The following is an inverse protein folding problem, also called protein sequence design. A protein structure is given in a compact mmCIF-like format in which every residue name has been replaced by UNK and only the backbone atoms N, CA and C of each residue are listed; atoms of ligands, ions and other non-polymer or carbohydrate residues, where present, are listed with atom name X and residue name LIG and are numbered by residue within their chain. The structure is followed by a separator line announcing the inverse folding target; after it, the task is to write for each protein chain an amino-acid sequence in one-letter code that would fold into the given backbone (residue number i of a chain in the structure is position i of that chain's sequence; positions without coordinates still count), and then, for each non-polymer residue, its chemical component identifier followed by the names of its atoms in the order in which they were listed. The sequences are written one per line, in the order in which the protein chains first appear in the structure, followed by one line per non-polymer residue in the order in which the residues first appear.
data_IF_420269424616
#
_entry.id   IF_420269424616
#
_cell.length_a   1.000
_cell.length_b   1.000
_cell.length_c   1.000
_cell.angle_alpha   90.00
_cell.angle_beta   90.00
_cell.angle_gamma   90.00
#
_symmetry.space_group_name_H-M   'P 1'
#
loop_
_entity.id
_entity.type
_entity.pdbx_description
1 polymer ?
#
# COMPACT_ATOMS: atom_id res chain seq x y z
N UNK A 1 -4.76 14.19 -5.14
CA UNK A 1 -3.46 13.67 -6.24
C UNK A 1 -2.86 12.48 -6.22
N UNK A 2 -3.57 11.76 -7.44
CA UNK A 2 -2.84 10.61 -7.73
C UNK A 2 -1.68 10.40 -8.02
N UNK A 3 -0.42 9.33 -7.29
CA UNK A 3 0.45 9.26 -7.34
C UNK A 3 1.16 8.81 -8.81
N UNK A 4 0.53 9.10 -9.76
CA UNK A 4 0.81 8.82 -11.03
C UNK A 4 1.03 9.35 -12.00
N UNK A 5 0.66 11.08 -11.98
CA UNK A 5 0.97 12.08 -12.70
C UNK A 5 2.68 12.94 -12.30
N UNK A 6 3.41 13.33 -13.39
CA UNK A 6 4.13 14.17 -12.97
C UNK A 6 3.97 15.17 -12.50
N UNK A 7 4.81 16.19 -11.76
CA UNK A 7 4.56 17.83 -11.88
C UNK A 7 4.98 18.06 -12.95
N UNK A 8 3.16 19.14 -13.00
CA UNK A 8 3.16 19.90 -14.10
C UNK A 8 3.76 21.53 -13.51
N UNK A 9 4.45 22.26 -14.39
CA UNK A 9 4.34 23.59 -14.34
C UNK A 9 3.46 24.53 -13.90
N UNK A 10 1.93 24.06 -14.18
CA UNK A 10 0.84 24.63 -14.05
C UNK A 10 0.73 24.46 -12.46
N UNK A 11 0.90 24.06 -11.65
CA UNK A 11 0.44 23.80 -10.46
C UNK A 11 1.00 24.94 -9.65
N UNK A 12 2.24 25.84 -9.54
CA UNK A 12 2.72 26.52 -8.94
C UNK A 12 1.18 27.55 -9.73
N UNK A 13 1.20 27.93 -10.95
CA UNK A 13 0.71 29.01 -11.12
C UNK A 13 -0.74 28.48 -10.55
N UNK A 14 -1.53 27.63 -10.40
CA UNK A 14 -3.03 27.26 -10.15
C UNK A 14 -3.13 27.83 -8.43
N UNK A 15 -1.90 27.38 -7.59
CA UNK A 15 -1.50 27.96 -6.48
C UNK A 15 -1.68 29.03 -6.35
N UNK A 16 -0.52 29.86 -7.21
CA UNK A 16 -0.77 31.19 -6.76
C UNK A 16 -1.89 32.15 -7.66
N UNK A 17 -2.71 31.75 -8.18
CA UNK A 17 -4.35 32.10 -8.78
C UNK A 17 -4.71 31.73 -7.40
N UNK A 18 -5.42 30.87 -7.09
CA UNK A 18 -6.11 30.38 -5.82
C UNK A 18 -5.33 31.42 -4.52
N UNK A 19 -4.60 31.77 -4.20
CA UNK A 19 -3.61 32.82 -3.37
C UNK A 19 -4.65 34.23 -3.56
N UNK A 20 -4.16 34.32 -4.95
CA UNK A 20 -5.07 36.00 -5.60
C UNK A 20 -6.57 36.10 -5.15
N UNK A 21 -6.62 34.75 -5.69
CA UNK A 21 -8.29 34.81 -5.82
C UNK A 21 -8.78 35.52 -3.94
N UNK A 22 -8.25 34.42 -3.14
CA UNK A 22 -8.28 35.00 -1.79
C UNK A 22 -8.07 36.25 -1.04
N UNK A 23 -6.76 36.37 -1.49
CA UNK A 23 -6.42 37.98 -1.34
C UNK A 23 -7.79 39.16 -1.83
N UNK A 24 -8.16 38.95 -2.77
CA UNK A 24 -8.94 39.30 -3.52
C UNK A 24 -10.70 39.53 -3.10
N UNK A 25 -10.92 38.87 -2.86
CA UNK A 25 -12.27 38.60 -2.07
C UNK A 25 -12.81 39.19 -0.46
N UNK A 26 -11.35 38.74 -0.49
CA UNK A 26 -11.96 38.90 1.72
C UNK A 26 -11.04 40.67 2.02
N UNK A 27 -12.16 41.73 1.49
CA UNK A 27 -11.88 43.05 1.69
C UNK A 27 -12.06 43.69 2.98
N UNK A 28 -12.40 42.37 4.07
CA UNK A 28 -12.03 42.90 5.26
C UNK A 28 -10.84 42.74 6.09
N UNK A 29 -10.05 41.67 5.29
CA UNK A 29 -8.47 41.66 5.86
C UNK A 29 -7.54 42.54 5.83
N UNK A 30 -7.51 43.80 4.51
CA UNK A 30 -6.50 44.93 4.51
C UNK A 30 -5.31 43.87 4.44
N UNK A 31 -5.50 43.18 3.79
CA UNK A 31 -3.80 42.70 2.86
C UNK A 31 -3.31 43.16 2.10
N UNK A 32 -2.21 44.05 3.10
CA UNK A 32 -0.94 44.60 2.39
C UNK A 32 -0.53 43.96 0.97
N UNK A 33 0.36 44.45 -0.17
CA UNK A 33 1.62 43.79 -0.77
C UNK A 33 2.19 42.93 -0.14
N UNK A 34 2.78 43.45 1.14
CA UNK A 34 3.78 42.86 1.15
C UNK A 34 3.82 41.93 2.50
N UNK A 35 2.43 41.76 2.93
CA UNK A 35 1.58 40.85 3.32
C UNK A 35 1.56 39.30 2.61
N UNK A 36 0.62 40.16 1.22
CA UNK A 36 0.61 39.01 0.24
C UNK A 36 1.48 38.17 -0.61
N UNK A 37 2.75 39.43 -0.73
CA UNK A 37 4.01 38.58 -1.07
C UNK A 37 4.68 37.39 -0.44
N UNK A 38 4.24 37.56 1.27
CA UNK A 38 5.31 36.96 1.98
C UNK A 38 4.35 35.15 2.20
N UNK A 39 2.93 35.76 2.31
CA UNK A 39 1.88 34.78 1.48
C UNK A 39 2.56 33.51 0.64
N UNK A 40 2.33 34.28 -0.35
CA UNK A 40 2.51 33.79 -1.71
C UNK A 40 3.80 32.83 -1.51
N UNK A 41 4.90 33.39 -0.93
CA UNK A 41 6.21 32.50 -0.67
C UNK A 41 6.65 31.72 0.07
N UNK A 42 5.80 32.18 1.14
CA UNK A 42 5.25 30.77 2.53
C UNK A 42 4.54 29.66 1.73
N UNK A 43 3.65 29.76 1.07
CA UNK A 43 2.91 28.65 0.34
C UNK A 43 3.45 27.97 -0.43
N UNK A 44 3.83 28.49 -1.73
CA UNK A 44 4.96 28.50 -2.69
C UNK A 44 6.29 27.58 -2.18
N UNK A 45 6.65 28.03 -1.52
CA UNK A 45 7.79 27.28 -0.64
C UNK A 45 7.69 26.16 0.42
N UNK A 46 6.23 26.08 0.96
CA UNK A 46 5.65 24.53 1.72
C UNK A 46 5.50 23.45 0.49
N UNK A 47 4.77 23.83 -0.72
CA UNK A 47 4.54 23.38 -1.72
C UNK A 47 5.67 22.94 -2.28
N UNK A 48 6.49 23.30 -2.59
CA UNK A 48 8.23 23.17 -3.53
C UNK A 48 8.62 21.28 -2.70
N UNK A 49 8.54 21.19 -1.57
CA UNK A 49 8.67 19.98 -0.94
C UNK A 49 7.99 18.94 -1.81
N UNK A 50 6.58 18.76 -1.99
CA UNK A 50 5.89 18.06 -2.49
C UNK A 50 5.61 18.29 -3.70
N UNK A 51 6.05 19.12 -4.48
CA UNK A 51 6.60 19.07 -6.23
C UNK A 51 7.80 17.81 -6.16
N UNK A 52 8.81 18.55 -5.44
CA UNK A 52 9.91 17.42 -6.14
C UNK A 52 9.81 15.96 -5.50
N UNK A 53 8.71 15.80 -4.50
CA UNK A 53 8.73 14.29 -4.30
C UNK A 53 8.18 13.68 -5.43
N UNK A 54 6.52 14.66 -5.87
CA UNK A 54 6.13 13.98 -7.11
C UNK A 54 7.18 13.79 -8.23
N UNK A 55 7.53 14.75 -8.55
CA UNK A 55 8.55 14.10 -9.64
C UNK A 55 9.88 13.23 -9.60
N UNK A 56 10.26 13.45 -8.41
CA UNK A 56 11.19 12.23 -7.96
C UNK A 56 10.51 10.77 -7.74
N UNK A 57 9.19 10.69 -7.31
CA UNK A 57 8.34 9.68 -7.42
C UNK A 57 7.82 9.18 -9.18
N UNK A 58 7.37 10.10 -9.71
CA UNK A 58 7.80 9.87 -11.25
C UNK A 58 9.07 9.30 -11.88
N UNK A 59 9.80 9.96 -12.03
CA UNK A 59 10.97 9.50 -12.25
C UNK A 59 11.47 8.21 -12.01
N UNK A 60 11.38 7.86 -10.93
CA UNK A 60 11.76 6.24 -9.94
C UNK A 60 10.86 5.38 -10.11
N UNK A 61 9.74 5.38 -11.02
CA UNK A 61 8.51 4.80 -11.37
C UNK A 61 8.73 4.23 -12.95
N UNK A 62 9.29 5.57 -13.44
CA UNK A 62 8.90 5.71 -14.96
C UNK A 62 10.48 5.43 -16.15
N UNK A 63 11.53 5.97 -15.05
CA UNK A 63 12.89 6.01 -15.61
C UNK A 63 13.09 4.23 -15.92
N UNK A 64 13.66 4.32 -17.40
CA UNK A 64 13.76 2.52 -17.67
C UNK A 64 15.18 1.89 -17.16
N UNK A 65 15.95 2.86 -16.94
CA UNK A 65 17.55 2.37 -16.22
C UNK A 65 17.45 1.90 -14.38
N UNK A 66 16.40 3.09 -14.11
CA UNK A 66 16.09 2.73 -12.63
C UNK A 66 15.29 1.12 -12.13
N UNK A 67 14.17 1.27 -13.43
CA UNK A 67 13.14 -0.10 -13.28
C UNK A 67 14.48 -1.62 -14.09
N UNK A 68 14.96 -1.31 -15.29
CA UNK A 68 15.92 -2.50 -15.18
C UNK A 68 16.98 -2.85 -14.24
N UNK A 69 17.36 -1.79 -13.40
CA UNK A 69 18.46 -1.92 -12.22
C UNK A 69 17.70 -3.12 -11.19
N UNK A 70 16.44 -2.23 -10.49
CA UNK A 70 15.64 -3.50 -9.61
C UNK A 70 15.34 -4.48 -10.41
N UNK A 71 14.79 -4.73 -11.55
CA UNK A 71 14.48 -6.22 -11.66
C UNK A 71 15.96 -7.35 -12.22
N UNK A 72 17.05 -6.56 -12.35
CA UNK A 72 18.47 -7.07 -12.65
C UNK A 72 18.47 -8.63 -11.71
N UNK A 73 18.14 -8.17 -10.32
CA UNK A 73 18.47 -9.39 -9.30
C UNK A 73 17.97 -10.75 -9.94
N UNK A 74 16.20 -10.08 -10.22
CA UNK A 74 15.25 -11.07 -10.55
C UNK A 74 15.56 -11.89 -11.52
N UNK A 75 16.17 -11.01 -12.82
CA UNK A 75 16.82 -11.56 -14.35
C UNK A 75 17.75 -12.42 -13.70
N UNK A 76 18.84 -12.01 -13.58
CA UNK A 76 20.13 -12.92 -12.67
C UNK A 76 19.41 -14.29 -12.08
N UNK A 77 18.90 -14.43 -11.57
CA UNK A 77 18.73 -15.34 -10.49
C UNK A 77 17.57 -16.41 -11.49
N UNK A 78 16.72 -15.74 -12.14
CA UNK A 78 15.92 -16.58 -13.70
C UNK A 78 16.55 -17.14 -13.84
N UNK A 79 17.37 -16.55 -15.20
CA UNK A 79 19.14 -16.55 -15.66
C UNK A 79 19.79 -18.30 -14.93
N UNK A 80 20.40 -17.79 -13.64
CA UNK A 80 21.03 -18.96 -12.97
C UNK A 80 19.76 -19.78 -12.73
N UNK A 81 18.65 -20.34 -12.40
CA UNK A 81 17.74 -21.57 -12.46
C UNK A 81 17.36 -22.02 -13.91
N UNK A 82 17.42 -21.46 -14.56
CA UNK A 82 17.46 -21.85 -15.91
C UNK A 82 18.73 -22.88 -16.41
N UNK A 83 19.54 -22.03 -15.91
CA UNK A 83 21.16 -23.01 -16.66
C UNK A 83 21.67 -23.94 -15.50
N UNK A 84 21.22 -23.84 -14.21
CA UNK A 84 21.54 -25.07 -13.19
C UNK A 84 20.42 -26.10 -13.74
N UNK A 85 21.59 -27.46 -14.25
CA UNK A 85 20.64 -28.59 -14.75
C UNK A 85 19.90 -29.06 -13.58
N UNK A 86 20.74 -29.16 -12.31
CA UNK A 86 20.13 -29.73 -11.42
C UNK A 86 19.15 -28.67 -10.52
N UNK A 87 17.37 -29.23 -11.26
CA UNK A 87 16.14 -29.10 -10.57
C UNK A 87 15.35 -29.85 -10.63
N UNK A 88 15.30 -30.46 -9.42
CA UNK A 88 14.22 -31.43 -8.92
C UNK A 88 12.60 -30.03 -9.48
N UNK A 89 11.67 -30.54 -9.23
CA UNK A 89 10.31 -29.84 -9.84
C UNK A 89 10.23 -28.61 -8.70
N UNK A 90 10.64 -29.12 -7.66
CA UNK A 90 10.49 -28.67 -6.24
C UNK A 90 11.11 -27.24 -6.07
N UNK A 91 12.39 -26.94 -7.05
CA UNK A 91 13.29 -25.91 -6.63
C UNK A 91 12.70 -24.57 -7.19
N UNK A 92 11.93 -24.79 -8.70
CA UNK A 92 11.32 -24.00 -8.87
C UNK A 92 10.18 -23.46 -9.37
N UNK A 93 9.27 -24.85 -8.16
CA UNK A 93 7.85 -24.12 -7.66
C UNK A 93 8.52 -23.14 -6.07
N UNK A 94 9.36 -23.52 -5.21
CA UNK A 94 10.21 -22.53 -4.41
C UNK A 94 10.53 -21.11 -5.24
N UNK A 95 11.06 -21.06 -6.01
CA UNK A 95 11.58 -19.90 -6.41
C UNK A 95 10.51 -18.95 -7.21
N UNK A 96 9.19 -19.36 -7.92
CA UNK A 96 7.79 -19.03 -8.32
C UNK A 96 7.10 -18.62 -6.81
N UNK A 97 7.67 -19.30 -5.67
CA UNK A 97 6.75 -18.53 -4.71
C UNK A 97 7.28 -17.51 -3.99
N UNK A 98 9.20 -17.56 -3.94
CA UNK A 98 9.76 -16.48 -3.15
C UNK A 98 9.44 -15.15 -4.16
N UNK A 99 10.05 -15.31 -5.10
CA UNK A 99 9.85 -14.26 -6.09
C UNK A 99 8.28 -13.57 -6.59
N UNK A 100 7.56 -13.81 -6.95
CA UNK A 100 6.58 -13.29 -7.17
C UNK A 100 5.30 -14.13 -6.03
N UNK A 101 4.66 -15.11 -5.98
CA UNK A 101 3.77 -15.06 -4.81
C UNK A 101 3.96 -14.36 -3.46
N UNK A 102 5.00 -14.87 -2.83
CA UNK A 102 4.80 -14.21 -1.28
C UNK A 102 5.00 -12.67 -1.23
N UNK A 103 5.67 -11.75 -2.14
CA UNK A 103 5.15 -10.63 -2.54
C UNK A 103 4.04 -9.94 -2.20
N UNK A 104 3.47 -10.41 -3.58
CA UNK A 104 2.15 -10.51 -3.86
C UNK A 104 1.02 -11.08 -2.35
N UNK A 105 1.38 -12.42 -1.73
CA UNK A 105 0.63 -12.23 -0.94
C UNK A 105 0.66 -10.94 0.35
N UNK A 106 1.85 -10.68 0.81
CA UNK A 106 2.24 -9.50 1.33
C UNK A 106 1.33 -8.61 1.39
N UNK A 107 1.78 -8.19 0.28
CA UNK A 107 0.57 -7.00 -0.55
C UNK A 107 -0.63 -6.99 -0.25
N UNK A 108 -1.08 -8.13 -0.59
CA UNK A 108 -3.04 -8.11 -0.52
C UNK A 108 -3.30 -8.65 0.67
N UNK A 109 -2.72 -8.79 2.08
CA UNK A 109 -2.61 -8.97 3.40
C UNK A 109 -2.98 -7.60 3.85
N UNK A 110 -1.70 -6.88 3.57
CA UNK A 110 -1.75 -5.01 3.59
C UNK A 110 -2.68 -4.23 3.23
N UNK A 111 -3.38 -4.63 2.34
CA UNK A 111 -4.18 -4.24 1.79
C UNK A 111 -5.75 -4.23 2.02
N UNK A 112 -5.94 -5.84 2.51
CA UNK A 112 -7.16 -6.18 3.15
C UNK A 112 -7.62 -5.85 4.76
N UNK A 113 -5.91 -5.64 5.45
CA UNK A 113 -5.83 -5.48 6.68
C UNK A 113 -6.74 -4.17 6.90
N UNK A 114 -6.30 -3.44 6.46
CA UNK A 114 -7.04 -1.89 6.65
C UNK A 114 -8.24 -1.97 6.57
N UNK A 115 -9.38 -2.43 5.50
CA UNK A 115 -10.55 -2.91 5.34
C UNK A 115 -10.85 -3.65 6.95
N UNK A 116 -10.18 -4.99 7.16
CA UNK A 116 -10.87 -5.51 8.64
C UNK A 116 -10.26 -5.07 9.51
N UNK A 117 -9.23 -4.03 9.87
CA UNK A 117 -9.51 -3.46 11.16
C UNK A 117 -10.66 -2.63 11.39
N UNK A 118 -10.83 -1.66 10.19
CA UNK A 118 -12.42 -0.38 10.09
C UNK A 118 -13.58 -1.69 10.50
N UNK A 119 -13.91 -2.51 9.99
CA UNK A 119 -14.95 -3.11 10.20
C UNK A 119 -14.70 -4.27 11.81
N UNK A 120 -13.56 -4.27 12.02
CA UNK A 120 -13.41 -4.84 13.23
C UNK A 120 -14.25 -3.53 14.51
N UNK A 121 -13.17 -2.45 14.24
CA UNK A 121 -13.41 -0.99 14.81
C UNK A 121 -15.18 -0.82 14.91
N UNK A 122 -15.86 -0.89 13.87
CA UNK A 122 -17.42 -0.29 13.35
C UNK A 122 -18.03 -1.76 14.32
N UNK A 123 -17.73 -3.01 13.97
CA UNK A 123 -18.35 -4.28 14.28
C UNK A 123 -18.28 -4.33 15.96
N UNK A 124 -17.27 -3.42 17.02
CA UNK A 124 -17.12 -3.78 17.99
C UNK A 124 -18.50 -2.80 19.04
N UNK A 125 -19.27 -3.10 19.77
CA UNK A 125 -20.26 -2.56 19.73
C UNK A 125 -20.53 -1.47 20.78
N UNK A 126 -18.82 -1.61 21.64
CA UNK A 126 -18.80 -0.42 22.33
C UNK A 126 -17.97 0.65 21.39
N UNK A 127 -18.19 0.44 20.35
CA UNK A 127 -17.01 1.75 19.47
C UNK A 127 -18.12 2.82 18.47
N UNK A 128 -19.39 3.27 19.51
CA UNK A 128 -19.67 4.36 19.28
C UNK A 128 -18.97 5.92 19.40
N UNK A 129 -17.89 5.89 19.90
CA UNK A 129 -16.58 6.80 20.08
C UNK A 129 -16.23 6.88 18.51
N UNK A 130 -16.37 6.12 17.27
CA UNK A 130 -15.98 6.34 16.14
C UNK A 130 -16.93 6.67 15.26
N UNK A 131 -18.38 6.58 15.79
CA UNK A 131 -19.59 6.86 14.56
C UNK A 131 -20.06 8.21 14.01
N UNK A 132 -19.82 9.44 15.36
CA UNK A 132 -20.32 10.74 15.04
C UNK A 132 -18.58 11.64 15.58
N UNK A 133 -18.10 12.89 14.86
CA UNK A 133 -17.47 13.55 15.45
C UNK A 133 -17.69 14.18 16.63
N UNK A 134 -18.60 14.39 16.95
CA UNK A 134 -19.34 14.73 18.90
C UNK A 134 -19.14 13.52 19.90
N UNK A 135 -19.38 12.03 19.07
CA UNK A 135 -18.94 11.23 20.35
C UNK A 135 -17.38 10.73 20.32
N UNK A 136 -16.75 11.02 19.25
CA UNK A 136 -15.30 11.03 19.02
C UNK A 136 -14.50 11.78 19.71
N UNK A 137 -15.00 12.79 19.79
CA UNK A 137 -14.21 14.56 20.59
C UNK A 137 -14.68 14.19 22.09
N UNK A 138 -15.99 13.73 22.37
CA UNK A 138 -16.33 13.32 23.94
C UNK A 138 -15.67 12.19 24.25
N UNK A 139 -15.59 11.31 23.45
CA UNK A 139 -14.25 9.84 24.09
C UNK A 139 -12.66 10.69 24.48
N UNK A 140 -12.52 10.89 23.48
CA UNK A 140 -10.96 11.61 23.42
C UNK A 140 -10.71 12.24 24.34
N UNK A 141 -11.79 13.47 25.08
CA UNK A 141 -11.07 14.42 26.28
C UNK A 141 -12.00 13.62 27.64
N UNK A 142 -12.75 12.40 27.60
CA UNK A 142 -12.73 11.60 28.53
C UNK A 142 -11.82 10.70 28.98
N UNK A 143 -10.96 9.89 27.76
CA UNK A 143 -9.59 9.51 28.18
C UNK A 143 -8.65 10.53 28.40
N UNK A 144 -8.68 11.73 28.03
CA UNK A 144 -7.73 12.47 28.68
C UNK A 144 -7.92 13.34 30.40
N UNK A 145 -9.57 13.31 30.72
CA UNK A 145 -9.65 13.20 31.96
C UNK A 145 -9.19 12.07 33.36
N UNK A 146 -9.77 11.06 32.35
CA UNK A 146 -9.13 9.55 33.55
C UNK A 146 -7.42 9.63 33.35
N UNK A 147 -6.77 9.63 32.00
CA UNK A 147 -5.29 9.20 31.95
C UNK A 147 -4.21 10.67 32.94
N UNK A 148 -4.97 11.66 33.37
CA UNK A 148 -4.40 12.69 33.83
C UNK A 148 -2.41 13.11 33.50
N UNK A 149 -1.97 12.34 32.42
CA UNK A 149 -1.15 13.52 31.70
C UNK A 149 -0.86 14.21 31.32
N UNK A 150 -0.30 15.50 31.80
CA UNK A 150 -0.21 16.97 31.68
C UNK A 150 0.10 17.16 30.04
N UNK A 151 1.40 16.34 29.49
CA UNK A 151 1.68 16.58 28.36
C UNK A 151 0.50 16.03 27.29
N UNK A 152 -0.04 14.88 27.72
CA UNK A 152 -1.36 14.53 26.86
C UNK A 152 -2.16 16.03 26.26
N UNK A 153 -2.64 16.55 27.51
CA UNK A 153 -3.66 17.91 27.28
C UNK A 153 -2.79 19.17 26.25
N UNK A 154 -1.44 19.85 26.61
CA UNK A 154 -0.72 19.90 25.80
C UNK A 154 -0.41 20.00 24.41
N UNK A 155 -0.25 17.93 24.00
CA UNK A 155 -0.10 18.11 22.78
C UNK A 155 -1.60 17.93 22.39
N UNK A 156 -2.64 17.89 22.87
CA UNK A 156 -4.12 17.50 22.43
C UNK A 156 -4.65 19.80 21.74
N UNK A 157 -3.63 20.26 22.76
CA UNK A 157 -4.10 21.85 22.45
C UNK A 157 -3.49 22.49 21.53
N UNK A 158 -2.18 22.40 21.78
CA UNK A 158 -1.01 22.38 21.09
C UNK A 158 -1.02 22.04 19.31
N UNK A 159 -1.08 20.34 19.44
CA UNK A 159 -1.11 19.93 18.13
C UNK A 159 -1.95 18.87 18.32
N UNK A 160 -3.59 19.19 18.20
CA UNK A 160 -4.75 18.20 18.21
C UNK A 160 -4.57 17.15 17.36
N UNK A 161 -4.31 17.28 15.67
CA UNK A 161 -4.01 16.44 15.12
C UNK A 161 -3.11 15.31 15.14
N UNK A 162 -1.83 15.64 15.23
CA UNK A 162 -0.55 14.85 15.97
C UNK A 162 -1.42 14.07 16.89
N UNK A 163 -1.97 14.64 18.25
CA UNK A 163 -2.42 14.08 19.32
C UNK A 163 -3.62 12.76 18.77
N UNK A 164 -4.60 13.14 18.00
CA UNK A 164 -6.26 12.50 17.59
C UNK A 164 -5.11 10.92 16.76
N UNK A 165 -4.11 11.21 16.14
CA UNK A 165 -3.63 10.23 15.37
C UNK A 165 -3.19 9.28 16.16
N UNK A 166 -2.13 9.73 16.90
CA UNK A 166 -1.61 8.76 18.10
C UNK A 166 -2.39 7.99 19.12
N UNK A 167 -3.71 8.69 19.59
CA UNK A 167 -4.58 8.05 20.18
C UNK A 167 -5.10 6.85 19.61
N UNK A 168 -5.43 7.05 18.28
CA UNK A 168 -6.51 6.63 17.05
C UNK A 168 -5.54 4.88 17.27
N UNK A 169 -3.68 5.39 16.75
CA UNK A 169 -3.20 4.26 16.52
C UNK A 169 -2.87 3.10 17.53
N UNK A 170 -2.95 3.90 18.81
CA UNK A 170 -2.62 3.26 19.93
C UNK A 170 -3.81 2.11 20.46
N UNK A 171 -5.22 2.97 20.49
CA UNK A 171 -6.60 2.37 20.11
C UNK A 171 -6.57 1.26 19.28
N UNK A 172 -6.35 0.91 18.19
CA UNK A 172 -5.82 0.17 17.19
C UNK A 172 -5.10 -1.36 17.72
N UNK A 173 -3.87 -0.42 18.54
CA UNK A 173 -2.86 -1.40 18.99
C UNK A 173 -3.38 -2.29 19.68
N UNK A 174 -4.31 -1.84 20.85
CA UNK A 174 -4.77 -2.62 22.20
C UNK A 174 -5.80 -3.26 21.84
N UNK A 175 -6.90 -2.71 20.60
CA UNK A 175 -8.19 -3.37 20.34
C UNK A 175 -8.21 -4.67 19.36
N UNK A 176 -7.11 -4.61 18.47
CA UNK A 176 -6.79 -5.49 17.48
C UNK A 176 -5.59 -6.71 16.92
N UNK A 177 -6.24 -7.64 16.98
CA UNK A 177 -5.72 -8.58 17.04
C UNK A 177 -4.92 -8.95 15.93
N UNK A 178 -3.95 -8.52 15.28
CA UNK A 178 -3.48 -8.49 14.20
C UNK A 178 -2.71 -9.58 13.72
N UNK A 179 -2.56 -10.51 14.56
CA UNK A 179 -2.15 -11.89 14.06
C UNK A 179 -3.63 -12.70 13.79
N UNK A 180 -4.17 -12.74 14.29
CA UNK A 180 -5.55 -13.06 13.80
C UNK A 180 -6.21 -12.86 12.60
N UNK A 181 -6.24 -11.53 12.21
CA UNK A 181 -6.65 -10.85 11.08
C UNK A 181 -5.92 -11.23 10.08
N UNK A 182 -4.39 -11.36 10.22
CA UNK A 182 -3.67 -11.43 9.10
C UNK A 182 -3.78 -13.58 8.80
N UNK A 183 -3.86 -13.81 9.39
CA UNK A 183 -4.20 -15.41 9.66
C UNK A 183 -5.28 -15.88 8.82
N UNK A 184 -6.99 -15.35 9.46
CA UNK A 184 -8.10 -14.78 8.53
C UNK A 184 -7.54 -14.66 6.92
N UNK A 185 -6.99 -13.16 7.02
CA UNK A 185 -7.33 -12.92 5.65
C UNK A 185 -5.48 -14.30 4.40
N UNK A 186 -4.79 -14.57 5.36
CA UNK A 186 -3.75 -15.17 4.64
C UNK A 186 -4.43 -16.36 3.91
N UNK A 187 -5.62 -17.46 5.37
CA UNK A 187 -6.13 -18.55 5.32
C UNK A 187 -6.54 -18.80 3.89
N UNK A 188 -8.10 -17.61 3.84
CA UNK A 188 -8.63 -17.23 2.84
C UNK A 188 -8.06 -16.94 1.44
N UNK A 189 -7.05 -16.33 1.31
CA UNK A 189 -6.30 -15.81 0.12
C UNK A 189 -5.79 -17.61 -0.16
N UNK A 190 -5.04 -18.44 0.37
CA UNK A 190 -4.71 -19.57 0.25
C UNK A 190 -5.24 -20.31 -0.52
N UNK A 191 -6.37 -20.49 0.43
CA UNK A 191 -7.60 -21.57 0.35
C UNK A 191 -7.64 -21.68 -1.17
N UNK A 192 -7.83 -20.08 -1.76
CA UNK A 192 -8.17 -19.44 -3.35
C UNK A 192 -7.35 -19.93 -4.16
N UNK A 193 -5.91 -19.86 -3.91
CA UNK A 193 -4.93 -20.48 -4.74
C UNK A 193 -4.89 -22.07 -4.85
N UNK A 194 -5.33 -22.90 -3.42
CA UNK A 194 -5.55 -24.02 -4.33
C UNK A 194 -6.58 -24.45 -4.66
N UNK A 195 -7.68 -23.42 -5.02
CA UNK A 195 -8.85 -23.93 -5.07
C UNK A 195 -8.76 -24.10 -6.93
N UNK A 196 -7.70 -22.81 -7.16
CA UNK A 196 -7.04 -22.35 -8.65
C UNK A 196 -6.01 -23.12 -8.91
N UNK A 197 -5.08 -23.73 -8.10
CA UNK A 197 -4.23 -25.26 -8.61
C UNK A 197 -4.64 -26.39 -8.71
N UNK A 198 -6.13 -26.65 -8.30
CA UNK A 198 -7.09 -28.12 -8.26
C UNK A 198 -7.63 -27.60 -9.77
N UNK A 199 -8.25 -26.87 -9.87
CA UNK A 199 -8.93 -26.61 -11.04
C UNK A 199 -8.19 -26.67 -12.73
N UNK A 200 -6.42 -26.20 -12.72
CA UNK A 200 -5.86 -26.40 -13.54
C UNK A 200 -4.92 -27.42 -14.06
N UNK A 201 -5.25 -28.32 -13.38
CA UNK A 201 -4.28 -29.67 -13.34
C UNK A 201 -4.59 -30.12 -14.50
N UNK A 202 -5.60 -29.66 -15.35
CA UNK A 202 -5.95 -31.18 -16.81
C UNK A 202 -5.20 -30.71 -17.72
N UNK A 203 -5.03 -28.85 -18.39
CA UNK A 203 -4.28 -28.63 -19.17
C UNK A 203 -3.20 -28.23 -19.28
N UNK A 204 -1.96 -28.85 -20.49
CA UNK A 204 -0.04 -28.48 -20.10
C UNK A 204 0.15 -27.85 -21.30
N UNK A 205 -0.64 -27.03 -22.08
CA UNK A 205 0.25 -26.13 -23.27
C UNK A 205 0.02 -24.85 -22.37
N UNK A 206 -1.05 -24.46 -21.46
CA UNK A 206 -1.33 -23.09 -21.52
C UNK A 206 -1.22 -22.91 -19.68
N UNK A 207 -1.23 -23.59 -18.61
CA UNK A 207 -1.26 -23.65 -17.84
C UNK A 207 -0.62 -22.26 -16.72
N UNK A 208 0.51 -22.18 -16.99
CA UNK A 208 1.29 -21.30 -16.48
C UNK A 208 0.27 -19.67 -16.79
N UNK A 209 -0.12 -19.48 -18.31
CA UNK A 209 -0.95 -18.60 -18.20
C UNK A 209 -2.26 -18.53 -17.84
N UNK A 210 -2.73 -19.30 -18.09
CA UNK A 210 -4.60 -19.45 -16.80
C UNK A 210 -3.85 -19.25 -15.81
N UNK A 211 -2.88 -19.82 -14.96
CA UNK A 211 -2.88 -19.42 -13.72
C UNK A 211 -2.72 -18.15 -13.62
N UNK A 212 -1.63 -17.59 -13.99
CA UNK A 212 -1.10 -15.86 -13.75
C UNK A 212 -3.08 -15.23 -14.00
N UNK A 213 -3.26 -15.45 -14.83
CA UNK A 213 -5.09 -14.34 -15.71
C UNK A 213 -5.70 -14.22 -14.30
N UNK A 214 -5.94 -16.03 -13.53
CA UNK A 214 -6.66 -15.83 -12.47
C UNK A 214 -6.17 -15.39 -10.96
N UNK A 215 -4.89 -16.02 -11.07
CA UNK A 215 -4.26 -15.01 -9.91
C UNK A 215 -4.11 -13.45 -9.95
N UNK A 216 -4.28 -12.67 -10.88
CA UNK A 216 -4.33 -11.12 -11.34
C UNK A 216 -5.50 -11.08 -10.72
N UNK A 217 -7.02 -11.65 -10.69
CA UNK A 217 -8.23 -11.16 -10.17
C UNK A 217 -7.98 -11.14 -8.64
N UNK A 218 -7.36 -11.64 -8.32
CA UNK A 218 -7.81 -11.71 -6.71
C UNK A 218 -6.02 -11.15 -5.74
N UNK A 219 -5.04 -11.03 -6.56
CA UNK A 219 -3.70 -10.59 -6.60
C UNK A 219 -3.25 -9.56 -7.12
N UNK A 220 -2.30 -8.85 -6.33
CA UNK A 220 -1.35 -7.78 -7.54
C UNK A 220 -0.42 -8.32 -7.81
N UNK A 221 -0.17 -9.02 -8.99
CA UNK A 221 1.22 -9.79 -9.03
C UNK A 221 1.93 -8.56 -9.57
N UNK A 222 3.42 -8.81 -9.87
CA UNK A 222 4.44 -7.83 -10.66
C UNK A 222 4.48 -8.19 -12.29
N UNK A 223 4.42 -7.38 -13.09
CA UNK A 223 4.33 -7.36 -14.40
C UNK A 223 5.52 -8.23 -14.71
N UNK A 224 6.91 -8.37 -14.53
CA UNK A 224 8.14 -8.76 -14.49
C UNK A 224 7.59 -10.50 -14.23
N UNK A 225 6.56 -10.93 -13.83
CA UNK A 225 6.14 -12.53 -13.50
C UNK A 225 6.17 -13.46 -14.90
N UNK A 226 5.99 -12.49 -16.33
CA UNK A 226 5.84 -13.06 -17.39
C UNK A 226 7.46 -13.61 -17.93
N UNK A 227 8.16 -12.96 -17.18
CA UNK A 227 9.52 -13.83 -16.81
C UNK A 227 9.97 -15.07 -17.01
N UNK A 228 9.30 -15.54 -16.02
CA UNK A 228 8.54 -17.09 -15.44
C UNK A 228 8.31 -17.75 -16.85
N UNK A 229 9.42 -18.83 -17.15
CA UNK A 229 8.56 -19.51 -17.51
C UNK A 229 8.66 -21.29 -17.24
N UNK A 230 7.86 -22.43 -17.74
CA UNK A 230 8.33 -23.94 -17.42
C UNK A 230 8.97 -24.20 -18.92
N UNK A 231 9.46 -25.36 -18.49
CA UNK A 231 10.30 -26.33 -19.35
C UNK A 231 8.99 -26.62 -20.05
N UNK A 232 9.43 -26.99 -21.64
CA UNK A 232 8.51 -27.61 -22.52
C UNK A 232 8.09 -29.12 -21.98
N UNK A 233 9.32 -30.02 -20.96
CA UNK A 233 9.36 -31.33 -20.63
C UNK A 233 8.72 -31.41 -19.19
N UNK A 234 8.52 -29.89 -18.14
CA UNK A 234 8.17 -30.09 -16.85
C UNK A 234 7.03 -30.75 -16.80
N UNK A 235 6.85 -31.68 -15.80
CA UNK A 235 5.70 -32.22 -14.62
C UNK A 235 4.74 -31.58 -14.51
N UNK A 236 3.77 -30.85 -15.05
CA UNK A 236 2.74 -30.06 -14.52
C UNK A 236 2.33 -30.17 -13.07
N UNK A 237 2.28 -31.84 -12.84
CA UNK A 237 1.40 -32.53 -12.02
C UNK A 237 2.10 -32.41 -10.58
N UNK A 238 3.32 -32.26 -11.03
CA UNK A 238 4.70 -32.86 -9.46
C UNK A 238 4.75 -31.05 -9.35
N UNK A 239 4.95 -30.18 -10.46
CA UNK A 239 5.20 -28.94 -10.36
C UNK A 239 3.69 -28.20 -9.18
N UNK A 240 2.96 -28.25 -9.66
CA UNK A 240 1.65 -28.15 -8.49
C UNK A 240 1.61 -28.72 -7.32
N UNK A 241 1.98 -29.92 -7.16
CA UNK A 241 2.03 -30.42 -5.91
C UNK A 241 3.27 -29.93 -5.07
N UNK A 242 4.45 -29.32 -5.69
CA UNK A 242 5.76 -28.79 -4.93
C UNK A 242 5.41 -27.23 -4.79
N UNK A 243 4.18 -26.44 -5.70
CA UNK A 243 3.84 -25.11 -5.95
C UNK A 243 3.04 -25.30 -3.93
N UNK A 244 2.18 -26.15 -3.58
CA UNK A 244 1.28 -26.20 -2.40
C UNK A 244 2.15 -26.35 -1.65
N UNK A 245 3.12 -27.03 -1.43
CA UNK A 245 4.02 -27.29 -0.50
C UNK A 245 5.10 -26.63 -0.32
N UNK A 246 5.07 -24.96 -1.48
CA UNK A 246 6.03 -24.08 -1.08
C UNK A 246 5.26 -23.05 -0.36
N UNK A 247 3.75 -22.92 -0.58
CA UNK A 247 3.07 -22.31 -0.07
C UNK A 247 2.65 -21.85 1.12
#
# INVERSE_FOLDING_TARGET
LSSESDYDETYGLELLNIINLVCDEDKDLQISADIELELKLFILGNALGDFQQMHKEFVKKNDPLIGLGEMKPKYWKSFQYRFQEKNESWERAKYFCELWLKPALIKQVNRKLGNEIVDHILQDCQSNQFSTRMYFQFTVMKYLLEKTHFSDYLEYISDYETFVKKWINNYIIEKCDFHHMQSVILSNITKKIKDILNENSQETSDFLVQFKERLKRDLILSDDMDVFHLKEDTNIKEFVENLEKSL
#
